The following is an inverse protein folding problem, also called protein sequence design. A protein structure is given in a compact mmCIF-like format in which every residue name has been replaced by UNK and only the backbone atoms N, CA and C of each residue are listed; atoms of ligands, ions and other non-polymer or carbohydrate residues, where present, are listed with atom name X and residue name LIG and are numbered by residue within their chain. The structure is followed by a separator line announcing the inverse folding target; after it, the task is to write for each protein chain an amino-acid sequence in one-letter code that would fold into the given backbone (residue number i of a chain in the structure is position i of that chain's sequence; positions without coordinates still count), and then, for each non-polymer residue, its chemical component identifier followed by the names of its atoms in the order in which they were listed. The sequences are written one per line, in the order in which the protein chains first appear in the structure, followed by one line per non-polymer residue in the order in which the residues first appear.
data_IF_036301199768
#
_entry.id   IF_036301199768
#
_cell.length_a   1.000
_cell.length_b   1.000
_cell.length_c   1.000
_cell.angle_alpha   90.00
_cell.angle_beta   90.00
_cell.angle_gamma   90.00
#
_symmetry.space_group_name_H-M   'P 1'
#
loop_
_entity.id
_entity.type
_entity.pdbx_description
1 polymer ?
#
# COMPACT_ATOMS: atom_id res chain seq x y z
N UNK A 1 17.31 -4.89 -17.08
CA UNK A 1 16.70 -3.78 -17.46
C UNK A 1 15.31 -2.82 -16.58
N UNK A 2 14.02 -4.04 -17.11
CA UNK A 2 12.75 -3.02 -15.83
C UNK A 2 13.50 -3.86 -14.44
N UNK A 3 13.67 -4.41 -14.02
CA UNK A 3 13.79 -4.81 -12.76
C UNK A 3 14.64 -4.46 -11.86
N UNK A 4 16.40 -3.34 -12.73
CA UNK A 4 17.08 -3.01 -11.99
C UNK A 4 16.45 -1.44 -12.15
N UNK A 5 15.93 -0.80 -13.09
CA UNK A 5 15.62 0.33 -13.13
C UNK A 5 14.22 0.44 -11.74
N UNK A 6 13.60 -0.62 -11.64
CA UNK A 6 12.73 -0.49 -10.33
C UNK A 6 13.73 -0.64 -9.30
N UNK A 7 14.80 -0.92 -9.08
CA UNK A 7 15.26 -1.20 -8.05
C UNK A 7 16.35 0.00 -7.62
N UNK A 8 16.68 0.75 -8.99
CA UNK A 8 17.08 2.21 -9.01
C UNK A 8 16.32 3.06 -8.56
N UNK A 9 15.03 3.31 -8.99
CA UNK A 9 14.05 3.73 -8.36
C UNK A 9 14.14 4.22 -7.19
N UNK A 10 13.42 2.83 -5.98
CA UNK A 10 13.44 2.44 -4.89
C UNK A 10 14.66 2.92 -4.17
N UNK A 11 16.03 2.93 -4.38
CA UNK A 11 17.17 3.06 -3.90
C UNK A 11 17.64 5.21 -3.86
N UNK A 12 16.40 5.59 -4.61
CA UNK A 12 16.74 6.75 -5.10
C UNK A 12 16.24 7.20 -3.35
N UNK A 13 15.31 7.09 -3.35
CA UNK A 13 14.15 7.47 -1.99
C UNK A 13 14.77 6.75 -1.08
N UNK A 14 15.32 5.92 -1.08
CA UNK A 14 16.30 5.29 -0.25
C UNK A 14 17.25 6.86 0.69
N UNK A 15 17.85 6.95 -0.72
CA UNK A 15 18.91 8.10 -0.54
C UNK A 15 18.30 9.37 -0.09
N UNK A 16 17.07 9.84 -0.87
CA UNK A 16 16.60 10.80 -0.46
C UNK A 16 15.73 11.11 0.87
N UNK A 17 15.58 9.85 1.89
CA UNK A 17 15.08 10.16 3.15
C UNK A 17 16.20 9.91 3.92
N UNK A 18 17.16 9.28 3.62
CA UNK A 18 18.79 9.53 4.51
C UNK A 18 18.94 10.86 4.76
N UNK A 19 19.12 11.99 3.69
CA UNK A 19 19.53 13.60 2.95
C UNK A 19 18.60 14.16 4.07
N UNK A 20 16.92 13.64 4.55
CA UNK A 20 15.93 14.49 4.80
C UNK A 20 16.21 14.15 6.07
N UNK A 21 16.78 12.84 6.64
CA UNK A 21 16.70 12.56 7.88
C UNK A 21 18.25 13.07 8.40
N UNK A 22 19.08 13.74 7.96
CA UNK A 22 20.30 14.33 8.22
C UNK A 22 19.99 15.80 8.74
N UNK A 23 18.61 16.51 7.87
CA UNK A 23 18.21 17.91 8.27
C UNK A 23 17.42 17.66 8.82
N UNK A 24 17.02 16.96 9.77
CA UNK A 24 15.79 16.77 10.36
C UNK A 24 16.30 16.61 12.01
N UNK A 25 15.45 17.63 12.40
CA UNK A 25 16.05 18.27 13.95
C UNK A 25 15.11 17.39 14.91
N UNK A 26 14.00 16.69 14.41
CA UNK A 26 13.02 16.19 15.48
C UNK A 26 13.50 14.51 15.44
N UNK A 27 13.86 13.75 16.42
CA UNK A 27 14.24 12.89 17.05
C UNK A 27 13.79 11.39 16.41
N UNK A 28 12.70 11.98 16.36
CA UNK A 28 11.68 10.96 16.23
C UNK A 28 11.26 10.45 14.67
N UNK A 29 10.70 11.71 14.06
CA UNK A 29 11.10 12.03 12.33
C UNK A 29 12.16 11.24 11.90
N UNK A 30 13.28 11.61 12.11
CA UNK A 30 14.82 11.36 12.12
C UNK A 30 14.55 9.80 11.77
N UNK A 31 14.05 9.01 13.06
CA UNK A 31 14.23 7.72 13.06
C UNK A 31 13.11 7.27 12.19
N UNK A 32 12.14 7.52 11.82
CA UNK A 32 11.67 7.22 11.48
C UNK A 32 12.37 7.37 9.54
N UNK A 33 12.58 8.34 8.91
CA UNK A 33 13.10 8.47 8.06
C UNK A 33 14.66 7.51 7.65
N UNK A 34 15.25 7.21 8.90
CA UNK A 34 16.23 6.16 8.42
C UNK A 34 15.87 5.11 8.46
N UNK A 35 14.80 4.48 9.03
CA UNK A 35 13.76 3.16 9.27
C UNK A 35 13.28 2.66 7.39
N UNK A 36 12.99 4.14 6.98
CA UNK A 36 12.54 4.26 5.81
C UNK A 36 13.32 3.92 4.61
N UNK A 37 14.27 4.65 4.52
CA UNK A 37 15.69 4.44 4.18
C UNK A 37 16.27 2.98 4.43
N UNK A 38 16.56 2.48 5.51
CA UNK A 38 16.74 0.90 5.30
C UNK A 38 15.89 0.03 4.49
N UNK A 39 14.45 -0.14 4.96
CA UNK A 39 13.75 -0.69 4.28
C UNK A 39 13.79 -1.14 2.76
N UNK A 40 14.20 0.78 2.29
CA UNK A 40 13.88 1.08 0.88
C UNK A 40 15.43 -0.19 0.42
N UNK A 41 16.37 0.00 1.12
CA UNK A 41 17.53 -0.20 0.96
C UNK A 41 17.45 -2.01 0.82
N UNK A 42 16.41 -2.44 1.53
CA UNK A 42 16.36 -4.12 1.91
C UNK A 42 15.63 -4.24 0.80
N UNK A 43 14.22 -3.71 0.56
CA UNK A 43 13.46 -4.41 -0.86
C UNK A 43 13.75 -3.92 -1.89
N UNK A 44 15.05 -3.20 -2.21
CA UNK A 44 15.51 -2.94 -3.45
C UNK A 44 16.25 -4.99 -4.00
N UNK A 45 16.77 -5.25 -2.96
CA UNK A 45 17.23 -6.58 -3.06
C UNK A 45 16.55 -7.66 -2.56
N UNK A 46 16.14 -7.74 -1.66
CA UNK A 46 15.80 -9.01 -0.76
C UNK A 46 13.51 -8.59 -0.98
N UNK A 47 13.13 -10.00 -0.33
CA UNK A 47 12.20 -9.89 -0.43
C UNK A 47 11.54 -9.14 1.45
N UNK A 48 10.34 -8.64 1.56
CA UNK A 48 10.00 -8.10 2.92
C UNK A 48 10.17 -9.21 3.25
N UNK A 49 10.62 -8.49 5.04
CA UNK A 49 10.34 -9.70 6.05
C UNK A 49 9.12 -9.32 7.06
N UNK A 50 9.14 -8.15 7.01
CA UNK A 50 7.92 -7.52 8.04
C UNK A 50 6.88 -6.58 7.18
N UNK A 51 5.64 -5.96 8.10
CA UNK A 51 4.84 -5.38 7.98
C UNK A 51 5.06 -4.17 7.09
N UNK A 52 5.76 -3.30 7.74
CA UNK A 52 6.34 -2.00 6.85
C UNK A 52 7.35 -2.50 5.85
N UNK A 53 7.97 -3.04 5.38
CA UNK A 53 8.66 -3.30 4.55
C UNK A 53 7.64 -3.98 3.06
N UNK A 54 6.57 -4.91 3.66
CA UNK A 54 5.76 -4.84 2.86
C UNK A 54 4.68 -4.09 1.76
N UNK A 55 4.44 -2.93 2.63
CA UNK A 55 3.25 -1.84 2.41
C UNK A 55 4.70 -0.99 1.57
N UNK A 56 5.90 -0.65 1.83
CA UNK A 56 6.70 0.06 1.19
C UNK A 56 6.95 -0.58 -0.46
N UNK A 57 7.36 -1.56 -0.05
CA UNK A 57 7.36 -2.24 -1.69
C UNK A 57 5.96 -2.21 -2.48
N UNK A 58 4.93 -2.61 -2.16
CA UNK A 58 3.46 -2.57 -2.34
C UNK A 58 3.20 -1.24 -2.94
N UNK A 59 3.84 -0.29 -2.20
CA UNK A 59 3.30 0.94 -3.18
C UNK A 59 4.08 1.66 -4.13
N UNK A 60 5.46 0.97 -4.00
CA UNK A 60 6.74 1.36 -4.91
C UNK A 60 6.77 0.85 -6.19
N UNK A 61 6.02 -0.58 -6.02
CA UNK A 61 5.37 -1.08 -7.49
C UNK A 61 3.75 -0.36 -8.45
N UNK A 62 2.98 -0.33 -6.73
CA UNK A 62 2.00 0.74 -7.82
C UNK A 62 2.52 2.06 -8.46
N UNK A 63 3.68 2.79 -8.26
CA UNK A 63 3.88 3.70 -8.85
C UNK A 63 4.57 3.13 -10.18
N UNK A 64 5.72 2.24 -10.22
CA UNK A 64 6.69 1.94 -10.75
C UNK A 64 5.26 1.58 -11.94
N UNK A 65 4.35 0.97 -11.60
CA UNK A 65 3.34 0.29 -12.81
C UNK A 65 2.90 1.71 -13.50
N UNK A 66 2.78 2.68 -12.84
CA UNK A 66 1.58 3.59 -13.36
C UNK A 66 3.07 4.87 -14.36
N UNK A 67 4.18 4.71 -14.20
CA UNK A 67 4.69 5.13 -15.08
C UNK A 67 5.11 4.13 -15.91
N UNK A 68 5.24 2.90 -16.21
CA UNK A 68 5.53 2.41 -17.31
C UNK A 68 4.03 2.23 -18.23
N UNK A 69 2.68 2.20 -17.54
CA UNK A 69 1.56 2.43 -18.37
C UNK A 69 0.90 3.26 -18.14
N UNK A 70 0.04 4.43 -18.44
CA UNK A 70 -1.10 4.81 -17.61
C UNK A 70 -2.26 4.62 -17.10
N UNK A 71 -1.98 3.42 -16.71
CA UNK A 71 -2.89 2.43 -16.43
C UNK A 71 -3.77 2.94 -15.64
N UNK A 72 -5.39 2.71 -15.58
CA UNK A 72 -6.26 3.86 -15.21
C UNK A 72 -7.11 2.72 -14.29
N UNK A 73 -6.67 1.28 -13.95
CA UNK A 73 -7.20 0.59 -13.45
C UNK A 73 -6.43 -0.34 -13.46
N UNK A 74 -5.66 -0.63 -12.53
CA UNK A 74 -4.61 -1.23 -11.38
C UNK A 74 -5.27 -1.80 -10.14
N UNK A 75 -5.50 -3.00 -10.00
CA UNK A 75 -6.27 -3.65 -8.94
C UNK A 75 -5.40 -4.38 -7.64
N UNK A 76 -5.54 -3.78 -6.73
CA UNK A 76 -4.44 -4.25 -5.98
C UNK A 76 -5.15 -5.99 -5.00
N UNK A 77 -5.62 -6.77 -5.96
CA UNK A 77 -6.42 -7.89 -5.85
C UNK A 77 -6.68 -8.10 -4.69
N UNK A 78 -6.37 -9.31 -3.93
CA UNK A 78 -6.71 -9.17 -2.17
C UNK A 78 -6.02 -9.34 -1.81
N UNK A 79 -5.61 -8.28 -1.24
CA UNK A 79 -4.37 -7.04 -0.64
C UNK A 79 -4.32 -7.84 0.83
N UNK A 80 -5.22 -8.20 1.43
CA UNK A 80 -5.77 -9.12 2.45
C UNK A 80 -4.87 -10.18 3.02
N UNK A 81 -4.94 -11.21 1.50
CA UNK A 81 -4.60 -12.38 0.83
C UNK A 81 -2.83 -12.36 1.52
N UNK A 82 -2.08 -11.36 0.77
CA UNK A 82 -0.09 -12.09 0.44
C UNK A 82 -0.24 -10.91 1.19
N UNK A 83 -0.74 -9.81 2.18
CA UNK A 83 -0.23 -8.65 3.02
C UNK A 83 -0.43 -9.64 4.54
N UNK A 84 -1.37 -10.65 5.05
CA UNK A 84 -1.69 -10.91 5.95
C UNK A 84 -0.13 -11.66 7.03
N UNK A 85 0.56 -12.28 5.84
CA UNK A 85 1.60 -13.18 6.82
C UNK A 85 2.33 -12.38 7.20
N UNK A 86 2.80 -11.22 6.54
CA UNK A 86 3.94 -9.87 7.10
C UNK A 86 2.73 -9.14 8.30
N UNK A 87 2.13 -9.28 8.65
CA UNK A 87 1.03 -8.43 9.55
C UNK A 87 1.59 -9.30 11.16
N UNK A 88 1.04 -10.79 10.50
CA UNK A 88 1.20 -11.93 11.14
C UNK A 88 2.75 -11.69 12.15
N UNK A 89 3.36 -11.70 11.48
CA UNK A 89 5.38 -11.62 11.39
C UNK A 89 5.63 -10.77 12.43
N UNK A 90 4.81 -9.35 11.74
CA UNK A 90 5.35 -7.92 12.43
C UNK A 90 4.95 -8.34 13.98
N UNK A 91 3.85 -8.20 14.13
CA UNK A 91 2.78 -8.89 15.80
C UNK A 91 3.98 -9.12 16.23
N UNK A 92 4.05 -10.56 16.15
CA UNK A 92 5.22 -11.90 16.43
C UNK A 92 6.59 -10.99 17.03
N UNK A 93 6.94 -10.31 16.11
CA UNK A 93 8.22 -10.03 16.67
C UNK A 93 8.28 -8.63 17.42
N UNK A 94 7.11 -8.02 17.83
CA UNK A 94 6.78 -7.15 19.06
C UNK A 94 6.49 -5.76 18.68
N UNK A 95 6.31 -5.58 16.86
CA UNK A 95 5.92 -4.32 16.51
C UNK A 95 3.81 -3.98 17.18
N UNK A 96 3.96 -2.80 17.58
CA UNK A 96 2.53 -2.15 18.01
C UNK A 96 1.37 -2.63 17.41
N UNK A 97 0.47 -2.93 17.35
CA UNK A 97 -0.55 -3.19 16.57
C UNK A 97 -1.19 -1.41 16.15
N UNK A 98 -1.21 -0.96 16.76
CA UNK A 98 -1.80 0.61 16.54
C UNK A 98 -0.65 1.32 15.92
N UNK A 99 0.27 1.16 15.61
CA UNK A 99 1.48 1.65 14.81
C UNK A 99 1.46 0.66 13.28
N UNK A 100 1.33 -0.81 13.49
CA UNK A 100 0.78 -1.23 11.85
C UNK A 100 -0.40 -1.09 11.44
N UNK A 101 -1.29 -0.44 12.32
CA UNK A 101 -2.76 0.25 11.78
C UNK A 101 -2.40 1.44 11.02
N UNK A 102 -1.75 2.25 11.73
CA UNK A 102 -1.18 3.87 11.03
C UNK A 102 -0.54 3.47 10.06
N UNK A 103 0.29 2.32 10.12
CA UNK A 103 1.19 2.18 8.58
C UNK A 103 0.53 2.02 7.42
N UNK A 104 -0.94 1.03 7.61
CA UNK A 104 -1.84 0.59 6.57
C UNK A 104 -2.81 1.93 6.46
N UNK A 105 -3.04 2.94 7.30
CA UNK A 105 -3.72 3.69 7.06
C UNK A 105 -2.93 5.19 6.16
N UNK A 106 -1.75 5.15 6.38
CA UNK A 106 -0.86 5.83 5.21
C UNK A 106 -0.29 5.74 4.12
N UNK A 107 -0.34 4.04 3.96
CA UNK A 107 -0.26 3.47 2.74
C UNK A 107 -1.89 3.89 2.41
N UNK A 108 -3.01 3.96 2.58
CA UNK A 108 -4.05 3.92 2.04
C UNK A 108 -4.40 5.42 1.82
N UNK A 109 -3.63 6.19 2.59
CA UNK A 109 -3.92 8.18 1.79
C UNK A 109 -2.58 7.71 0.76
N UNK A 110 -1.63 7.70 0.84
CA UNK A 110 -0.98 7.40 -0.35
C UNK A 110 -1.39 6.99 -1.57
N UNK A 111 -2.31 6.20 -1.58
CA UNK A 111 -2.52 5.29 -2.51
C UNK A 111 -4.43 6.41 -3.13
N UNK A 112 -4.35 7.60 -2.55
CA UNK A 112 -5.29 8.74 -3.19
C UNK A 112 -4.53 9.90 -3.64
N UNK A 113 -2.81 9.91 -3.68
CA UNK A 113 -2.23 10.98 -4.17
C UNK A 113 -1.68 11.03 -5.78
N UNK A 114 -2.41 9.92 -6.26
CA UNK A 114 -2.37 9.17 -8.06
C UNK A 114 -3.01 10.18 -8.44
N UNK A 115 -3.08 10.77 -9.07
CA UNK A 115 -4.11 11.62 -9.95
C UNK A 115 -3.43 11.44 -11.45
N UNK A 116 -4.78 10.57 -12.44
CA UNK A 116 -4.63 10.27 -13.31
C UNK A 116 -4.98 11.23 -14.24
N UNK A 117 -3.37 11.95 -15.06
CA UNK A 117 -3.56 13.22 -16.37
C UNK A 117 -4.42 12.43 -17.25
N UNK A 118 -5.34 13.02 -17.82
CA UNK A 118 -6.58 13.00 -18.45
C UNK A 118 -6.67 14.17 -19.64
N UNK A 119 -7.00 14.21 -21.30
CA UNK A 119 -7.25 15.35 -21.85
C UNK A 119 -8.96 16.01 -21.48
N UNK A 120 -9.09 16.74 -21.64
CA UNK A 120 -10.09 17.64 -21.57
C UNK A 120 -11.56 17.15 -21.95
N UNK A 121 -11.33 16.14 -23.56
CA UNK A 121 -12.33 15.65 -23.54
C UNK A 121 -12.93 14.32 -23.06
N UNK A 122 -12.00 13.67 -22.06
CA UNK A 122 -11.92 12.51 -21.84
C UNK A 122 -12.27 13.02 -20.05
N UNK A 123 -11.67 13.53 -19.56
CA UNK A 123 -12.35 14.37 -18.11
C UNK A 123 -13.75 14.97 -17.76
N UNK A 124 -14.58 15.31 -19.06
CA UNK A 124 -16.07 15.24 -19.02
C UNK A 124 -17.25 13.75 -18.50
N UNK A 125 -16.20 12.62 -19.16
CA UNK A 125 -16.48 11.14 -18.42
C UNK A 125 -15.93 11.00 -17.33
N UNK A 126 -15.01 11.23 -16.55
CA UNK A 126 -14.47 10.80 -15.79
C UNK A 126 -14.21 11.85 -14.56
N UNK A 127 -15.31 12.80 -14.12
CA UNK A 127 -15.52 13.61 -13.35
C UNK A 127 -15.46 13.18 -12.08
N UNK A 128 -14.46 13.52 -10.82
CA UNK A 128 -14.18 13.01 -9.75
C UNK A 128 -12.97 12.36 -9.57
N UNK A 129 -11.60 12.61 -10.09
CA UNK A 129 -10.20 11.64 -10.56
C UNK A 129 -10.81 10.49 -9.87
N UNK A 130 -11.21 9.30 -10.16
CA UNK A 130 -11.31 8.31 -9.44
C UNK A 130 -10.31 7.38 -10.48
N UNK A 131 -9.40 7.18 -9.13
CA UNK A 131 -7.95 6.28 -10.14
C UNK A 131 -7.95 4.86 -10.58
N UNK A 132 -9.55 4.13 -10.51
CA UNK A 132 -10.17 2.73 -10.81
C UNK A 132 -9.34 1.71 -9.76
N UNK A 133 -9.09 2.57 -8.54
CA UNK A 133 -8.41 1.50 -8.01
C UNK A 133 -9.49 0.30 -7.23
N UNK A 134 -9.71 -0.46 -8.22
CA UNK A 134 -10.60 -1.87 -7.72
C UNK A 134 -10.14 -2.48 -6.41
N UNK A 135 -10.68 -2.19 -5.33
CA UNK A 135 -10.12 -2.89 -4.15
C UNK A 135 -10.95 -4.43 -4.28
N UNK A 136 -10.56 -5.30 -4.85
CA UNK A 136 -11.07 -6.79 -4.82
C UNK A 136 -11.21 -6.90 -3.31
N UNK A 137 -11.99 -6.42 -1.78
CA UNK A 137 -11.99 -7.75 -0.64
C UNK A 137 -12.95 -8.52 -1.44
N UNK A 138 -12.18 -9.73 -0.98
CA UNK A 138 -11.98 -10.95 -1.33
C UNK A 138 -13.76 -11.74 -1.32
N UNK A 139 -13.37 -12.56 -2.53
CA UNK A 139 -14.74 -13.79 -2.26
C UNK A 139 -14.66 -14.49 -1.25
N UNK A 140 -15.66 -14.76 -0.84
CA UNK A 140 -15.56 -16.42 0.10
C UNK A 140 -15.79 -17.33 -0.59
N UNK A 141 -14.99 -17.95 -1.10
CA UNK A 141 -15.02 -19.37 -1.73
C UNK A 141 -15.39 -20.35 -0.42
N UNK A 142 -16.89 -21.19 -0.41
CA UNK A 142 -17.63 -21.65 0.77
C UNK A 142 -17.14 -22.60 0.46
N UNK A 143 -15.86 -23.57 1.01
CA UNK A 143 -15.40 -24.60 1.56
C UNK A 143 -13.87 -24.34 1.79
N UNK A 144 -13.99 -24.13 3.17
CA UNK A 144 -11.92 -24.54 3.56
C UNK A 144 -11.95 -23.54 4.63
N UNK A 145 -12.12 -23.41 6.08
CA UNK A 145 -11.31 -22.95 7.00
C UNK A 145 -11.65 -21.12 7.93
N UNK A 146 -13.14 -21.39 8.68
CA UNK A 146 -13.50 -20.59 9.34
C UNK A 146 -12.57 -20.17 10.63
N UNK A 147 -11.20 -19.66 10.53
CA UNK A 147 -10.35 -19.01 11.65
C UNK A 147 -9.71 -17.81 11.73
N UNK A 148 -8.88 -17.70 10.55
CA UNK A 148 -7.96 -17.00 10.57
C UNK A 148 -8.36 -15.67 9.19
N UNK A 149 -9.69 -15.99 9.20
CA UNK A 149 -9.46 -15.16 7.40
C UNK A 149 -10.55 -13.81 7.47
N UNK A 150 -10.14 -12.88 8.91
CA UNK A 150 -10.91 -12.03 9.01
C UNK A 150 -10.06 -10.71 9.34
N UNK A 151 -8.57 -10.89 9.55
CA UNK A 151 -7.92 -9.95 10.01
C UNK A 151 -7.28 -8.57 9.83
N UNK A 152 -7.54 -8.21 8.60
CA UNK A 152 -6.94 -6.80 8.38
C UNK A 152 -7.84 -6.07 7.83
N UNK A 153 -9.12 -6.18 7.14
CA UNK A 153 -10.45 -5.79 7.26
C UNK A 153 -11.61 -5.73 7.87
N UNK A 154 -11.69 -6.54 8.90
CA UNK A 154 -12.10 -6.79 10.01
C UNK A 154 -12.18 -5.61 11.41
N UNK A 155 -10.47 -4.78 11.43
CA UNK A 155 -10.39 -3.96 12.55
C UNK A 155 -11.24 -2.79 12.22
N UNK A 156 -11.83 -2.20 13.35
CA UNK A 156 -12.52 -1.00 13.48
C UNK A 156 -11.72 0.03 12.75
N UNK A 157 -12.16 0.72 11.64
CA UNK A 157 -11.70 1.91 11.68
C UNK A 157 -10.91 1.66 10.16
N UNK A 158 -10.49 0.31 9.56
CA UNK A 158 -9.95 0.11 8.46
C UNK A 158 -10.41 1.08 6.85
N UNK A 159 -11.92 1.28 7.08
CA UNK A 159 -12.77 2.01 5.62
C UNK A 159 -13.57 3.01 6.12
N UNK A 160 -13.65 4.09 5.32
CA UNK A 160 -14.31 4.93 5.13
C UNK A 160 -15.83 3.95 4.98
N UNK A 161 -16.51 3.87 6.22
CA UNK A 161 -18.29 3.56 5.88
C UNK A 161 -18.75 3.33 4.70
N UNK A 162 -18.66 4.32 3.77
CA UNK A 162 -18.71 5.20 2.40
C UNK A 162 -18.09 3.62 1.32
N UNK A 163 -17.00 2.79 1.60
CA UNK A 163 -16.18 2.41 0.45
C UNK A 163 -16.68 0.72 1.41
N UNK A 164 -17.43 0.22 2.36
CA UNK A 164 -17.86 -0.68 2.16
C UNK A 164 -19.08 -0.63 2.31
N UNK A 165 -19.96 0.62 1.84
CA UNK A 165 -21.41 0.68 1.36
C UNK A 165 -21.30 0.21 0.00
N UNK A 166 -20.40 1.09 -0.78
CA UNK A 166 -19.85 0.36 -2.44
C UNK A 166 -19.57 -0.79 -2.86
N UNK A 167 -18.96 -1.63 -2.30
CA UNK A 167 -18.34 -2.76 -1.98
C UNK A 167 -19.36 -4.10 -1.79
N UNK A 168 -20.72 -3.53 -0.91
CA UNK A 168 -21.85 -4.53 -0.83
C UNK A 168 -23.15 -3.90 -1.36
N UNK A 169 -22.88 -2.74 -2.32
CA UNK A 169 -23.66 -2.63 -3.24
C UNK A 169 -23.70 -3.87 -4.48
N UNK A 170 -22.63 -3.75 -5.03
CA UNK A 170 -22.09 -4.95 -5.85
C UNK A 170 -22.37 -6.05 -4.75
N UNK A 171 -22.51 -6.82 -4.28
CA UNK A 171 -23.09 -7.75 -3.93
C UNK A 171 -24.57 -8.28 -4.14
N UNK A 172 -25.15 -7.46 -4.26
CA UNK A 172 -26.57 -7.59 -4.45
C UNK A 172 -27.04 -7.77 -6.10
N UNK A 173 -26.27 -8.46 -7.01
CA UNK A 173 -26.57 -8.62 -8.32
C UNK A 173 -25.40 -10.19 -8.73
#
# INVERSE_FOLDING_TARGET
MLLEASQRHILRYAVLAEQQAERCPDAHRRQELLTIAANSRHNAQHKPQTFWQACQLFWYMNIILQYESNASSLSLGRFDQYMLPFYQTSLTQGDDPAFLKELLESLWVKCNDIVLLRSTSSARYFAGFPDGLHRAAGRIDGKRTQRGKRALFSLPGCLPERAVAAAESRRAH
#
